data_IF_837487899036
#
_entry.id   IF_837487899036
#
_cell.length_a   1.000
_cell.length_b   1.000
_cell.length_c   1.000
_cell.angle_alpha   90.00
_cell.angle_beta   90.00
_cell.angle_gamma   90.00
#
_symmetry.space_group_name_H-M   'P 1'
#
loop_
_entity.id
_entity.type
_entity.pdbx_description
1 polymer ?
#
# COMPACT_ATOMS: atom_id res chain seq x y z
N UNK A 1 -4.95 6.81 5.72
CA UNK A 1 -4.74 6.74 4.25
C UNK A 1 -5.88 6.48 3.20
N UNK A 2 -6.31 7.22 2.35
CA UNK A 2 -7.53 6.49 1.63
C UNK A 2 -6.53 6.33 0.15
N UNK A 3 -6.22 5.15 -0.13
CA UNK A 3 -5.47 4.85 -1.08
C UNK A 3 -5.46 5.04 -2.93
N UNK A 4 -6.99 5.35 -3.07
CA UNK A 4 -7.29 5.56 -4.20
C UNK A 4 -8.12 6.84 -4.47
N UNK A 5 -8.30 7.48 -3.48
CA UNK A 5 -9.20 8.99 -3.79
C UNK A 5 -8.68 10.05 -4.93
N UNK A 6 -9.56 10.23 -6.24
CA UNK A 6 -9.20 10.96 -7.00
C UNK A 6 -9.13 12.67 -6.51
N UNK A 7 -7.82 12.95 -6.53
CA UNK A 7 -7.77 14.41 -5.82
C UNK A 7 -8.87 15.30 -6.30
N UNK A 8 -8.83 15.19 -7.47
CA UNK A 8 -9.13 16.01 -8.32
C UNK A 8 -10.73 16.22 -8.20
N UNK A 9 -11.42 14.78 -7.93
CA UNK A 9 -12.92 14.81 -7.16
C UNK A 9 -13.18 15.57 -6.15
N UNK A 10 -12.70 14.60 -5.14
CA UNK A 10 -12.43 14.96 -3.85
C UNK A 10 -12.03 16.94 -4.06
N UNK A 11 -11.27 17.40 -4.19
CA UNK A 11 -11.16 18.63 -4.30
C UNK A 11 -12.26 19.57 -4.97
N UNK A 12 -12.53 19.21 -5.71
CA UNK A 12 -13.90 20.30 -6.58
C UNK A 12 -15.42 19.17 -5.63
N UNK A 13 -15.41 18.65 -5.87
CA UNK A 13 -16.61 18.14 -4.86
C UNK A 13 -16.70 18.81 -3.62
N UNK A 14 -15.08 18.73 -2.90
CA UNK A 14 -15.33 19.25 -1.45
C UNK A 14 -15.19 20.69 -1.31
N UNK A 15 -14.93 21.40 -2.46
CA UNK A 15 -15.37 23.00 -2.58
C UNK A 15 -17.20 23.41 -2.49
N UNK A 16 -17.70 22.61 -3.51
CA UNK A 16 -18.97 22.65 -3.22
C UNK A 16 -19.80 22.57 -1.99
N UNK A 17 -19.63 21.61 -1.62
CA UNK A 17 -20.35 20.87 -0.41
C UNK A 17 -19.70 21.83 0.50
N UNK A 18 -18.46 22.65 0.69
CA UNK A 18 -18.17 23.58 1.67
C UNK A 18 -18.85 25.03 1.10
N UNK A 19 -19.28 25.35 -0.42
CA UNK A 19 -19.71 26.42 -0.55
C UNK A 19 -21.22 26.83 -0.18
N UNK A 20 -22.13 25.34 0.28
CA UNK A 20 -23.41 25.71 0.41
C UNK A 20 -23.57 25.19 2.08
N UNK A 21 -22.12 25.11 2.96
CA UNK A 21 -21.89 25.12 4.25
C UNK A 21 -22.78 23.91 4.49
N UNK A 22 -22.58 22.90 4.23
CA UNK A 22 -23.20 21.31 4.28
C UNK A 22 -22.37 20.78 5.57
N UNK A 23 -22.80 20.27 6.44
CA UNK A 23 -21.96 19.60 7.48
C UNK A 23 -21.54 18.43 7.09
N UNK A 24 -20.39 17.56 7.53
CA UNK A 24 -20.15 16.13 7.17
C UNK A 24 -21.28 15.20 7.71
N UNK A 25 -22.10 15.41 8.23
CA UNK A 25 -22.87 14.27 9.36
C UNK A 25 -24.61 14.62 8.29
N UNK A 26 -24.42 15.72 7.50
CA UNK A 26 -25.74 16.03 6.57
C UNK A 26 -26.60 14.77 6.14
N UNK A 27 -27.90 14.62 6.44
CA UNK A 27 -28.53 13.25 5.82
C UNK A 27 -28.96 13.03 4.34
N UNK A 28 -28.67 14.54 3.94
CA UNK A 28 -28.62 14.23 2.12
C UNK A 28 -27.65 13.48 1.68
N UNK A 29 -26.15 13.69 2.68
CA UNK A 29 -25.65 13.13 1.58
C UNK A 29 -25.60 11.16 1.60
N UNK A 30 -24.71 10.74 0.86
CA UNK A 30 -24.79 9.22 0.38
C UNK A 30 -23.30 9.16 1.56
N UNK A 31 -23.32 8.05 1.56
CA UNK A 31 -22.54 7.14 2.48
C UNK A 31 -21.12 7.40 2.16
N UNK A 32 -20.44 7.37 0.78
CA UNK A 32 -19.59 7.58 -0.28
C UNK A 32 -19.06 9.18 -0.05
N UNK A 33 -20.10 10.47 -0.45
CA UNK A 33 -19.64 11.38 -0.42
C UNK A 33 -19.15 12.09 1.06
N UNK A 34 -19.95 11.36 2.32
CA UNK A 34 -19.39 11.74 3.23
C UNK A 34 -18.25 11.40 3.89
N UNK A 35 -17.64 10.06 3.31
CA UNK A 35 -16.37 10.11 3.16
C UNK A 35 -15.31 10.95 2.44
N UNK A 36 -15.76 10.96 1.64
CA UNK A 36 -15.00 11.93 0.58
C UNK A 36 -14.77 13.34 1.88
N UNK A 37 -15.95 13.87 1.75
CA UNK A 37 -15.78 15.37 2.54
C UNK A 37 -15.38 14.82 3.64
N UNK A 38 -15.20 14.06 4.57
CA UNK A 38 -14.23 13.83 5.55
C UNK A 38 -12.92 13.57 5.15
N UNK A 39 -12.51 13.51 4.06
CA UNK A 39 -10.95 13.36 3.58
C UNK A 39 -10.79 14.46 3.35
N UNK A 40 -11.92 15.61 2.50
CA UNK A 40 -11.27 16.78 1.84
C UNK A 40 -11.03 17.69 3.40
N UNK A 41 -12.09 17.77 4.47
CA UNK A 41 -11.88 18.50 5.90
C UNK A 41 -10.24 18.27 6.03
N UNK A 42 -9.81 16.61 6.13
CA UNK A 42 -8.77 16.35 7.00
C UNK A 42 -7.64 17.25 5.98
N UNK A 43 -7.30 16.70 4.90
CA UNK A 43 -6.27 17.66 3.73
C UNK A 43 -6.15 19.32 4.19
N UNK A 44 -7.73 19.81 4.39
CA UNK A 44 -7.47 21.30 4.99
C UNK A 44 -6.62 21.36 6.19
N UNK A 45 -6.99 20.61 7.07
CA UNK A 45 -6.70 20.87 8.32
C UNK A 45 -4.90 20.48 7.75
N UNK A 46 -4.18 19.70 6.93
CA UNK A 46 -3.38 19.39 7.11
C UNK A 46 -2.13 20.61 6.14
N UNK A 47 -2.55 20.94 4.80
CA UNK A 47 -2.26 21.75 4.63
C UNK A 47 -2.65 23.20 5.28
N UNK A 48 -1.98 24.33 5.80
CA UNK A 48 -1.97 25.56 6.37
C UNK A 48 -2.41 26.57 5.24
N UNK A 49 -3.53 26.95 5.17
CA UNK A 49 -4.19 28.11 3.88
C UNK A 49 -4.26 27.51 3.16
N UNK A 50 -4.57 26.06 2.99
CA UNK A 50 -5.02 25.51 1.45
C UNK A 50 -6.58 26.06 1.33
N UNK A 51 -7.28 25.53 2.67
CA UNK A 51 -8.93 26.26 2.15
C UNK A 51 -8.81 27.93 1.40
N UNK A 52 -8.41 28.88 2.17
CA UNK A 52 -8.00 30.07 1.50
C UNK A 52 -8.11 30.11 0.23
N UNK A 53 -6.92 29.88 -0.07
CA UNK A 53 -6.05 29.71 -1.52
C UNK A 53 -6.99 29.03 -2.63
N UNK A 54 -8.14 27.67 -1.88
CA UNK A 54 -8.99 26.83 -3.03
C UNK A 54 -10.55 27.57 -3.24
N UNK A 55 -10.68 29.08 -2.23
CA UNK A 55 -12.24 29.56 -2.00
C UNK A 55 -11.52 30.91 -3.26
N UNK A 56 -10.39 31.51 -3.30
CA UNK A 56 -9.61 32.54 -4.37
C UNK A 56 -9.31 32.05 -5.38
N UNK A 57 -9.34 31.22 -6.00
CA UNK A 57 -8.72 30.54 -6.87
C UNK A 57 -9.88 30.22 -7.94
N UNK A 58 -9.40 30.55 -9.23
CA UNK A 58 -9.86 30.52 -10.59
C UNK A 58 -10.16 28.21 -10.93
N UNK A 59 -10.75 28.09 -11.38
CA UNK A 59 -10.87 26.72 -11.28
C UNK A 59 -9.52 26.10 -12.37
N UNK A 60 -8.61 26.70 -12.98
CA UNK A 60 -7.77 26.44 -13.75
C UNK A 60 -6.64 25.88 -12.60
N UNK A 61 -6.45 27.07 -11.58
CA UNK A 61 -5.42 26.91 -10.69
C UNK A 61 -5.75 25.95 -9.86
N UNK A 62 -7.33 26.09 -9.57
CA UNK A 62 -7.78 24.23 -8.57
C UNK A 62 -7.10 23.18 -9.10
N UNK A 63 -7.53 23.12 -10.31
CA UNK A 63 -6.51 21.83 -11.27
C UNK A 63 -5.47 21.82 -10.96
N UNK A 64 -4.71 22.78 -10.95
CA UNK A 64 -3.41 22.58 -11.00
C UNK A 64 -2.87 22.24 -10.02
N UNK A 65 -3.57 22.67 -8.39
CA UNK A 65 -3.20 22.49 -7.33
C UNK A 65 -3.81 20.98 -7.03
N UNK A 66 -4.89 20.62 -7.34
CA UNK A 66 -5.00 19.12 -7.33
C UNK A 66 -4.15 18.04 -8.29
N UNK A 67 -3.51 18.52 -9.58
CA UNK A 67 -2.42 18.17 -9.75
C UNK A 67 -1.09 17.72 -9.49
N UNK A 68 -1.11 19.17 -8.48
CA UNK A 68 0.36 18.96 -7.88
C UNK A 68 0.21 18.09 -6.22
N UNK A 69 -0.94 17.86 -6.06
CA UNK A 69 -0.89 17.27 -4.38
C UNK A 69 -1.10 15.74 -5.37
N UNK A 70 -1.62 15.22 -6.20
CA UNK A 70 -1.62 13.94 -6.54
C UNK A 70 -0.27 13.64 -7.48
N UNK A 71 0.10 14.41 -8.01
CA UNK A 71 1.91 14.30 -8.24
C UNK A 71 2.72 13.75 -7.18
N UNK A 72 2.59 14.54 -5.98
CA UNK A 72 2.99 14.67 -4.61
C UNK A 72 2.62 13.31 -3.98
N UNK A 73 1.44 12.85 -4.13
CA UNK A 73 1.21 11.31 -3.87
C UNK A 73 1.89 9.90 -4.08
N UNK A 74 1.48 10.48 -5.70
CA UNK A 74 2.50 9.42 -6.67
C UNK A 74 3.73 9.19 -6.49
N UNK A 75 4.02 10.04 -5.98
CA UNK A 75 6.16 10.46 -6.06
C UNK A 75 6.07 9.36 -5.12
N UNK A 76 5.78 10.15 -3.59
CA UNK A 76 5.51 9.24 -2.56
C UNK A 76 5.53 7.56 -2.19
N UNK A 77 4.30 7.07 -3.11
CA UNK A 77 4.04 6.37 -3.27
C UNK A 77 5.36 5.33 -4.32
N UNK A 78 5.53 5.76 -5.22
CA UNK A 78 6.88 4.98 -5.98
C UNK A 78 7.85 5.38 -5.38
N UNK A 79 8.72 6.15 -4.96
CA UNK A 79 9.19 5.99 -3.69
C UNK A 79 9.08 4.79 -2.51
N UNK A 80 8.28 4.69 -2.05
CA UNK A 80 8.03 3.52 -0.89
C UNK A 80 8.28 2.02 -1.45
N UNK A 81 7.19 2.26 -3.06
CA UNK A 81 7.27 1.08 -3.64
C UNK A 81 8.90 1.20 -4.22
N UNK A 82 9.82 1.57 -4.06
CA UNK A 82 11.16 1.23 -4.74
C UNK A 82 11.92 1.09 -3.92
N UNK A 83 12.00 1.54 -2.42
CA UNK A 83 12.53 1.06 -1.39
C UNK A 83 11.95 -0.41 -0.83
N UNK A 84 10.96 -0.54 -0.36
CA UNK A 84 10.14 -2.17 -0.71
C UNK A 84 10.88 -2.75 -1.24
N UNK A 85 10.82 -2.73 -3.05
CA UNK A 85 10.98 -3.85 -4.13
C UNK A 85 12.10 -4.04 -3.74
N UNK A 86 13.23 -3.53 -3.32
CA UNK A 86 14.82 -3.56 -3.60
C UNK A 86 15.19 -4.58 -1.80
N UNK A 87 14.33 -4.20 -0.18
CA UNK A 87 14.73 -4.26 0.48
C UNK A 87 14.40 -5.81 1.17
N UNK A 88 13.20 -6.43 0.22
CA UNK A 88 12.04 -7.11 0.70
C UNK A 88 13.45 -8.79 0.18
N UNK A 89 13.75 -8.33 -1.10
CA UNK A 89 14.61 -9.89 -1.40
C UNK A 89 15.33 -9.89 -0.11
N UNK A 90 15.84 -9.29 0.62
CA UNK A 90 16.86 -9.32 1.83
C UNK A 90 15.59 -9.97 2.89
N UNK A 91 14.38 -9.64 3.44
CA UNK A 91 13.49 -9.93 4.32
C UNK A 91 13.11 -11.41 4.02
N UNK A 92 12.83 -12.02 2.49
CA UNK A 92 12.44 -13.21 2.34
C UNK A 92 13.82 -14.18 2.30
N UNK A 93 15.00 -13.40 2.09
CA UNK A 93 16.21 -14.76 2.48
C UNK A 93 16.34 -15.02 3.62
N UNK A 94 16.17 -16.19 3.99
CA UNK A 94 16.50 -16.94 5.38
C UNK A 94 18.22 -16.55 5.76
N UNK A 95 18.41 -16.26 7.65
CA UNK A 95 19.10 -15.72 7.85
C UNK A 95 20.51 -16.89 7.13
N UNK A 96 21.82 -16.39 6.32
CA UNK A 96 22.74 -16.67 6.12
C UNK A 96 22.82 -18.16 4.93
N UNK A 97 21.33 -17.89 4.40
CA UNK A 97 21.16 -18.51 3.16
C UNK A 97 20.98 -17.91 1.82
N UNK A 98 21.36 -18.61 0.64
CA UNK A 98 20.98 -17.73 -0.48
C UNK A 98 19.75 -18.14 -1.20
N UNK A 99 19.11 -16.90 -1.61
CA UNK A 99 17.71 -17.52 -2.84
C UNK A 99 18.30 -18.58 -3.63
N UNK A 100 17.69 -19.29 -4.58
CA UNK A 100 17.97 -20.23 -5.35
C UNK A 100 17.19 -20.43 -6.44
N UNK A 101 17.20 -19.64 -7.48
CA UNK A 101 18.17 -18.90 -8.34
C UNK A 101 18.38 -17.21 -7.49
N UNK A 102 19.34 -17.07 -7.72
CA UNK A 102 19.87 -15.89 -6.96
C UNK A 102 19.28 -14.64 -7.55
N UNK A 103 18.48 -13.76 -6.46
CA UNK A 103 17.74 -12.76 -7.45
C UNK A 103 18.28 -11.82 -6.95
N UNK A 104 18.74 -10.47 -8.12
CA UNK A 104 19.23 -9.53 -7.90
C UNK A 104 18.11 -8.42 -7.26
N UNK A 105 18.50 -7.68 -6.27
CA UNK A 105 18.20 -6.73 -5.58
C UNK A 105 17.22 -5.72 -6.55
N UNK A 106 17.95 -5.72 -7.98
CA UNK A 106 17.50 -4.39 -8.55
C UNK A 106 17.10 -4.99 -9.89
N UNK A 107 16.91 -6.52 -9.89
CA UNK A 107 16.04 -7.10 -11.37
C UNK A 107 15.16 -7.52 -11.06
N UNK A 108 13.64 -7.88 -11.61
CA UNK A 108 12.20 -8.14 -11.83
C UNK A 108 12.07 -9.37 -12.17
N UNK A 109 12.74 -9.77 -13.05
CA UNK A 109 12.08 -10.64 -14.41
C UNK A 109 12.55 -12.11 -13.49
N UNK A 110 13.30 -12.62 -12.82
CA UNK A 110 13.33 -13.40 -11.46
C UNK A 110 12.63 -13.49 -10.48
N UNK A 111 11.27 -12.91 -10.61
CA UNK A 111 10.58 -12.68 -8.99
C UNK A 111 9.00 -12.82 -9.22
N UNK A 112 8.36 -13.39 -8.12
CA UNK A 112 7.06 -13.43 -8.65
C UNK A 112 6.36 -15.14 -8.74
N UNK A 113 5.83 -15.72 -9.40
CA UNK A 113 5.65 -17.05 -9.60
C UNK A 113 6.82 -17.52 -10.56
N UNK A 114 7.67 -16.61 -10.84
CA UNK A 114 9.00 -17.24 -11.65
C UNK A 114 10.28 -17.72 -10.67
N UNK A 115 9.96 -17.87 -9.36
CA UNK A 115 11.20 -17.91 -8.50
C UNK A 115 10.26 -18.79 -7.24
N UNK A 116 10.61 -20.08 -7.38
CA UNK A 116 10.19 -20.54 -5.57
C UNK A 116 10.00 -19.99 -4.57
N UNK A 117 10.79 -19.24 -3.93
CA UNK A 117 10.49 -18.59 -2.74
C UNK A 117 9.06 -17.49 -2.72
N UNK A 118 9.64 -16.55 -3.98
CA UNK A 118 8.47 -15.27 -4.08
C UNK A 118 6.95 -15.85 -4.24
N UNK A 119 7.37 -16.84 -5.74
CA UNK A 119 5.83 -17.39 -5.56
C UNK A 119 5.16 -18.28 -4.80
N UNK A 120 5.59 -19.03 -4.03
CA UNK A 120 4.90 -19.84 -2.59
C UNK A 120 4.49 -18.44 -1.54
N UNK A 121 4.94 -17.47 -1.73
CA UNK A 121 4.84 -16.67 -0.87
C UNK A 121 3.39 -15.75 -1.56
N UNK A 122 3.38 -15.76 -2.77
CA UNK A 122 2.24 -15.08 -3.63
C UNK A 122 0.93 -15.77 -3.92
N UNK A 123 1.33 -17.24 -3.60
CA UNK A 123 0.46 -18.26 -3.87
C UNK A 123 -1.08 -17.95 -3.16
N UNK A 124 -2.05 -17.69 -4.28
CA UNK A 124 -3.03 -17.76 -3.18
C UNK A 124 -3.44 -18.57 -2.00
N UNK A 125 -4.28 -18.31 -1.05
CA UNK A 125 -4.53 -18.92 0.41
C UNK A 125 -5.40 -20.62 -0.63
N UNK A 126 -6.06 -20.68 -1.35
CA UNK A 126 -6.79 -21.29 -2.09
C UNK A 126 -6.11 -23.08 -2.57
N UNK A 127 -4.98 -21.93 -3.05
CA UNK A 127 -4.09 -23.26 -3.70
C UNK A 127 -2.88 -23.92 -3.53
N UNK A 128 -2.60 -24.87 -3.47
CA UNK A 128 -0.98 -25.40 -3.53
C UNK A 128 -0.17 -25.01 -3.94
N UNK A 129 0.76 -24.82 -3.53
CA UNK A 129 2.40 -24.13 -4.24
C UNK A 129 3.10 -25.47 -4.87
N UNK A 130 2.62 -26.84 -3.63
CA UNK A 130 3.95 -27.43 -4.01
C UNK A 130 2.91 -28.51 -4.93
N UNK A 131 1.98 -28.21 -5.66
CA UNK A 131 1.08 -28.72 -6.53
C UNK A 131 1.56 -27.93 -8.21
N UNK A 132 2.69 -29.32 -8.44
CA UNK A 132 3.07 -28.51 -9.95
C UNK A 132 2.62 -28.40 -10.68
N UNK A 133 1.44 -28.62 -11.18
CA UNK A 133 0.52 -28.69 -12.08
C UNK A 133 -0.31 -27.38 -11.59
N UNK A 134 -0.86 -26.79 -10.87
CA UNK A 134 -1.07 -25.47 -10.37
C UNK A 134 -0.30 -24.01 -10.27
N UNK A 135 0.99 -24.53 -9.64
CA UNK A 135 2.28 -23.71 -9.91
C UNK A 135 2.49 -23.92 -11.47
N UNK A 136 2.41 -24.49 -12.63
CA UNK A 136 2.59 -24.42 -13.59
C UNK A 136 1.53 -23.28 -14.31
N UNK A 137 0.49 -23.54 -14.13
CA UNK A 137 -0.83 -23.33 -14.78
C UNK A 137 -0.39 -21.31 -14.08
N UNK A 138 0.06 -21.04 -13.01
CA UNK A 138 0.37 -19.85 -12.64
C UNK A 138 1.71 -19.26 -12.99
N UNK A 139 2.61 -19.93 -13.20
CA UNK A 139 3.82 -19.30 -13.97
C UNK A 139 3.73 -18.69 -15.08
N UNK A 140 2.82 -19.93 -15.72
CA UNK A 140 2.53 -19.53 -17.63
C UNK A 140 0.74 -18.75 -17.22
N UNK A 141 0.66 -17.86 -16.09
CA UNK A 141 -0.59 -17.02 -16.08
C UNK A 141 -2.09 -17.41 -16.95
N UNK A 142 -2.16 -18.95 -16.88
CA UNK A 142 -3.28 -19.16 -17.01
C UNK A 142 -4.07 -19.73 -16.33
N UNK A 143 -3.55 -19.33 -14.77
CA UNK A 143 -4.55 -19.17 -13.82
C UNK A 143 -4.39 -17.55 -13.91
N UNK A 144 -5.50 -16.75 -13.71
CA UNK A 144 -5.80 -15.61 -13.29
C UNK A 144 -6.03 -15.32 -11.88
N UNK A 145 -5.22 -14.86 -10.73
CA UNK A 145 -5.38 -14.80 -9.47
C UNK A 145 -6.26 -13.58 -9.42
N UNK A 146 -7.85 -13.50 -8.43
CA UNK A 146 -8.54 -12.94 -8.26
C UNK A 146 -8.05 -11.97 -7.76
N UNK A 147 -8.88 -10.71 -7.37
CA UNK A 147 -8.56 -9.44 -6.52
C UNK A 147 -8.88 -9.83 -4.69
N UNK A 148 -9.87 -11.14 -5.00
CA UNK A 148 -10.26 -11.54 -3.69
C UNK A 148 -9.58 -12.87 -3.06
N UNK A 149 -8.64 -13.49 -3.62
CA UNK A 149 -7.91 -14.28 -3.87
C UNK A 149 -6.74 -13.84 -3.11
N UNK A 150 -6.59 -13.91 -2.02
CA UNK A 150 -5.49 -13.59 -1.14
C UNK A 150 -4.25 -14.29 -0.90
N UNK A 151 -3.13 -13.60 -1.75
CA UNK A 151 -1.70 -14.24 -0.95
C UNK A 151 -1.46 -14.48 0.56
N UNK A 152 -0.82 -15.70 0.29
CA UNK A 152 -0.33 -16.10 1.70
C UNK A 152 0.64 -15.58 2.13
N UNK A 153 1.30 -14.63 1.87
CA UNK A 153 2.37 -13.68 2.46
C UNK A 153 1.51 -13.10 3.86
N UNK A 154 0.17 -12.60 3.66
CA UNK A 154 -0.54 -11.79 4.38
C UNK A 154 -0.57 -12.11 5.91
N UNK A 155 -0.50 -13.70 5.89
CA UNK A 155 -0.30 -14.48 6.98
C UNK A 155 0.55 -14.32 8.11
N UNK A 156 0.51 -14.65 9.43
CA UNK A 156 1.46 -14.91 9.68
C UNK A 156 1.93 -16.35 10.01
N UNK A 157 3.33 -16.59 9.97
CA UNK A 157 4.00 -17.40 9.44
C UNK A 157 3.55 -17.89 7.98
N UNK A 158 3.18 -17.52 6.83
CA UNK A 158 2.60 -17.98 5.74
C UNK A 158 2.11 -19.41 5.61
N UNK A 159 0.90 -19.14 6.75
CA UNK A 159 -0.21 -20.75 7.18
C UNK A 159 -1.32 -19.42 6.85
N UNK A 160 -2.09 -20.57 5.85
CA UNK A 160 -3.80 -19.86 6.00
C UNK A 160 -4.66 -21.02 6.76
N UNK A 161 -5.71 -20.81 7.63
CA UNK A 161 -6.62 -21.21 8.25
C UNK A 161 -7.81 -21.28 7.52
N UNK A 162 -8.56 -22.64 7.55
CA UNK A 162 -9.16 -22.71 6.08
C UNK A 162 -10.83 -22.73 7.56
N UNK A 163 -10.64 -22.90 8.47
CA UNK A 163 -11.91 -23.08 9.61
C UNK A 163 -11.72 -21.59 9.91
N UNK A 164 -11.12 -20.47 9.75
CA UNK A 164 -11.13 -19.31 10.39
C UNK A 164 -10.33 -18.71 9.67
N UNK A 165 -9.99 -18.02 7.99
CA UNK A 165 -9.66 -17.22 7.72
C UNK A 165 -8.94 -15.88 7.84
N UNK A 166 -9.88 -15.74 9.37
CA UNK A 166 -9.50 -14.14 9.74
C UNK A 166 -8.27 -14.86 10.88
N UNK A 167 -8.11 -15.24 11.15
CA UNK A 167 -7.35 -16.26 12.28
C UNK A 167 -5.62 -15.45 11.48
N UNK A 168 -4.87 -14.79 11.90
CA UNK A 168 -3.40 -14.30 11.74
C UNK A 168 -3.45 -13.66 10.06
N UNK A 169 -4.45 -12.76 9.74
CA UNK A 169 -4.66 -12.25 8.82
C UNK A 169 -3.66 -10.94 9.12
N UNK A 170 -3.21 -10.34 7.94
CA UNK A 170 -2.19 -9.37 8.03
C UNK A 170 -0.99 -9.34 9.18
N UNK A 171 -0.76 -10.18 9.49
CA UNK A 171 0.14 -10.20 10.81
C UNK A 171 1.97 -10.75 10.17
N UNK A 172 2.05 -11.01 8.87
CA UNK A 172 3.19 -11.62 8.65
C UNK A 172 4.23 -10.57 8.86
N UNK A 173 5.61 -11.68 9.26
CA UNK A 173 6.46 -10.64 9.18
C UNK A 173 7.02 -9.44 8.55
N UNK A 174 6.43 -10.21 7.35
CA UNK A 174 6.96 -9.07 6.19
C UNK A 174 6.41 -8.03 5.99
N UNK A 175 4.76 -7.87 6.26
CA UNK A 175 4.13 -6.80 6.22
C UNK A 175 4.40 -5.34 7.63
N UNK A 176 5.23 -6.55 8.95
CA UNK A 176 5.70 -5.79 9.80
C UNK A 176 6.74 -5.16 9.24
N UNK A 177 8.21 -5.62 8.72
CA UNK A 177 9.15 -5.15 8.37
C UNK A 177 9.15 -3.75 7.09
N UNK A 178 8.03 -4.31 6.04
CA UNK A 178 8.04 -3.17 5.27
C UNK A 178 7.14 -2.05 5.73
N UNK A 179 6.11 -1.71 6.64
CA UNK A 179 5.40 -0.97 7.44
C UNK A 179 6.77 -0.17 8.34
N UNK A 180 7.49 -0.82 8.89
CA UNK A 180 8.93 -0.30 9.49
C UNK A 180 10.01 0.57 8.56
N UNK A 181 9.98 -0.32 7.29
CA UNK A 181 10.59 0.15 6.36
C UNK A 181 9.97 1.62 5.95
N UNK A 182 8.69 1.78 5.78
CA UNK A 182 8.20 3.08 5.35
C UNK A 182 8.04 3.89 5.98
N UNK A 183 7.30 3.55 7.21
CA UNK A 183 6.50 4.46 8.24
C UNK A 183 8.14 5.64 9.20
N UNK A 184 8.91 4.72 9.71
CA UNK A 184 10.11 4.13 10.80
C UNK A 184 11.53 4.37 9.91
N UNK A 185 11.82 3.94 9.62
CA UNK A 185 13.05 4.15 8.67
C UNK A 185 13.49 2.70 8.22
N UNK A 186 14.21 2.44 7.03
CA UNK A 186 15.10 1.66 6.37
C UNK A 186 15.74 0.73 7.26
N UNK A 187 16.53 1.55 8.28
CA UNK A 187 17.51 1.10 9.09
C UNK A 187 16.59 0.46 10.44
N UNK A 188 15.79 0.70 10.82
CA UNK A 188 14.86 0.29 11.80
C UNK A 188 14.52 -1.27 11.54
N UNK A 189 14.35 -1.78 10.67
CA UNK A 189 14.13 -3.56 10.54
C UNK A 189 14.55 -4.51 11.01
N UNK A 190 16.13 -4.17 10.97
CA UNK A 190 16.76 -5.43 11.96
C UNK A 190 17.40 -4.68 13.13
N UNK A 191 17.18 -3.33 13.64
CA UNK A 191 18.12 -2.83 14.61
C UNK A 191 17.56 -1.55 15.57
N UNK A 192 17.61 -1.34 16.70
CA UNK A 192 17.33 -0.27 17.24
C UNK A 192 17.50 1.41 16.26
N UNK A 193 16.66 2.16 16.24
CA UNK A 193 16.70 3.02 15.05
C UNK A 193 17.78 3.56 15.52
N UNK A 194 19.07 4.14 14.93
CA UNK A 194 20.35 5.08 14.85
C UNK A 194 20.05 6.15 13.77
N UNK A 195 18.36 6.75 13.76
CA UNK A 195 18.24 7.47 12.96
C UNK A 195 18.74 9.08 13.47
N UNK A 196 18.95 9.84 12.50
CA UNK A 196 19.28 11.04 12.57
C UNK A 196 18.17 11.87 12.55
N UNK A 197 17.39 11.72 11.80
CA UNK A 197 16.00 12.31 11.02
C UNK A 197 15.07 11.22 11.72
N UNK A 198 13.94 12.20 11.82
CA UNK A 198 12.13 11.63 12.30
C UNK A 198 12.02 10.76 11.60
N UNK A 199 11.13 9.50 10.96
CA UNK A 199 10.52 8.63 10.65
C UNK A 199 9.29 9.63 10.11
N UNK A 200 8.38 9.14 9.27
CA UNK A 200 7.18 9.32 8.40
C UNK A 200 6.05 9.29 9.75
N UNK A 201 5.79 8.39 10.68
CA UNK A 201 4.93 8.04 11.30
C UNK A 201 5.30 8.86 12.65
N UNK A 202 6.53 9.52 12.95
CA UNK A 202 6.74 10.54 13.97
C UNK A 202 6.52 11.87 13.21
N UNK A 203 6.79 12.51 11.94
CA UNK A 203 6.37 13.21 11.31
C UNK A 203 4.69 13.63 11.19
N UNK A 204 4.12 12.36 11.09
CA UNK A 204 3.09 12.77 11.06
C UNK A 204 1.96 12.04 12.45
N UNK A 205 2.37 11.99 13.22
CA UNK A 205 2.32 11.84 15.00
C UNK A 205 1.07 10.44 14.67
N UNK A 206 2.21 9.49 14.22
CA UNK A 206 1.40 7.93 14.11
C UNK A 206 1.35 7.30 15.66
N UNK A 207 0.80 7.20 16.01
CA UNK A 207 1.34 6.26 17.90
C UNK A 207 0.69 5.23 17.38
N UNK A 208 0.07 4.47 16.30
CA UNK A 208 -0.63 2.95 15.78
C UNK A 208 -0.72 2.70 14.84
N UNK A 209 -0.43 1.27 14.21
CA UNK A 209 -0.67 1.22 13.07
C UNK A 209 -2.57 1.21 12.37
N UNK A 210 -2.93 1.84 11.51
CA UNK A 210 -3.94 1.77 10.86
C UNK A 210 -4.65 0.96 10.13
N UNK A 211 -5.84 0.74 9.92
CA UNK A 211 -6.19 -0.28 8.56
C UNK A 211 -5.93 0.04 7.69
N UNK A 212 -5.91 1.65 7.42
CA UNK A 212 -5.55 1.92 6.14
C UNK A 212 -3.94 2.43 5.86
N UNK A 213 -3.30 2.31 6.68
CA UNK A 213 -1.75 2.27 6.99
C UNK A 213 -1.39 0.64 6.17
N UNK A 214 -1.99 -0.47 7.05
CA UNK A 214 -1.36 -2.01 7.07
C UNK A 214 -2.07 -2.75 5.43
N UNK A 215 -2.95 -1.66 5.28
CA UNK A 215 -3.88 -2.20 3.77
C UNK A 215 -2.46 -1.55 2.51
N UNK A 216 -2.26 -0.28 2.69
CA UNK A 216 -1.36 0.47 2.05
C UNK A 216 0.09 -0.14 2.27
N UNK A 217 0.47 -0.71 3.02
CA UNK A 217 1.64 -1.42 2.96
C UNK A 217 1.70 -2.67 1.90
N UNK A 218 0.68 -3.76 2.86
CA UNK A 218 -0.04 -4.66 1.83
C UNK A 218 -0.11 -5.18 0.46
N UNK A 219 -0.25 -3.38 -0.13
CA UNK A 219 -0.41 -3.06 -1.45
C UNK A 219 1.13 -2.47 -1.46
N UNK A 220 2.03 -2.08 -1.12
CA UNK A 220 3.44 -1.85 -1.32
C UNK A 220 4.04 -3.13 -1.70
N UNK A 221 3.77 -4.39 -0.62
CA UNK A 221 4.54 -5.76 -1.34
C UNK A 221 4.17 -6.16 -1.92
N UNK A 222 2.98 -6.53 -2.29
CA UNK A 222 2.04 -7.18 -3.88
C UNK A 222 2.86 -6.74 -5.00
N UNK A 223 3.06 -5.84 -5.52
CA UNK A 223 3.68 -5.48 -6.50
C UNK A 223 4.87 -5.56 -6.89
N UNK A 224 5.65 -5.92 -5.55
CA UNK A 224 7.44 -6.32 -5.13
C UNK A 224 7.48 -7.53 -6.09
N UNK A 225 6.61 -8.70 -5.95
CA UNK A 225 6.39 -10.12 -6.43
C UNK A 225 5.95 -10.06 -7.55
N UNK A 226 5.01 -9.69 -7.77
CA UNK A 226 4.43 -9.78 -9.82
C UNK A 226 4.44 -8.97 -10.61
N UNK A 227 5.25 -9.34 -11.83
CA UNK A 227 6.06 -8.47 -12.64
C UNK A 227 4.73 -9.48 -13.66
N UNK A 228 3.90 -8.35 -13.77
CA UNK A 228 2.83 -8.89 -15.22
C UNK A 228 1.28 -9.35 -14.48
N UNK A 229 0.47 -8.70 -13.77
CA UNK A 229 -0.82 -8.67 -13.85
C UNK A 229 -1.96 -8.61 -13.55
N UNK A 230 -1.68 -6.77 -13.64
CA UNK A 230 -2.49 -5.99 -13.80
C UNK A 230 -1.98 -4.91 -14.37
N UNK A 231 -2.68 -4.87 -16.02
CA UNK A 231 -2.90 -3.59 -16.44
C UNK A 231 -4.45 -3.48 -17.26
#
# INVERSE_FOLDING_TARGET
>A
VHAFCNVQTLITNGIVLMSEDIDVNDESLMAIERKEYAVFKELLCMIPSLEARLMESSEEMVTTMAELIQKGINGAWADDTKGVKIAIIDWITLKGQSLSPHIPRNVKSGRGFNHERTGALLCPTGLDWANIEMRTKLVNGQIQVAGDQWPVFLYADYTYDVEDPWNSLLHSGLLVSAFKHIFTSPSSVDQEPKATRSGNAQIHGMHSMTKASITYVATQVRPSHVHHMFV
#
